data_IF_386069203541
#
_entry.id   IF_386069203541
#
_cell.length_a   1.000
_cell.length_b   1.000
_cell.length_c   1.000
_cell.angle_alpha   90.00
_cell.angle_beta   90.00
_cell.angle_gamma   90.00
#
_symmetry.space_group_name_H-M   'P 1'
#
loop_
_entity.id
_entity.type
_entity.pdbx_description
1 polymer ?
#
# COMPACT_ATOMS: atom_id res chain seq x y z
N UNK A 1 7.19 0.39 -2.38
CA UNK A 1 6.60 -0.47 -3.66
C UNK A 1 4.77 0.16 -3.63
N UNK A 2 3.77 0.16 -4.52
CA UNK A 2 2.96 0.22 -4.19
C UNK A 2 1.67 -0.92 -4.32
N UNK A 3 0.63 -0.73 -4.14
CA UNK A 3 -0.89 -1.79 -4.09
C UNK A 3 -2.04 -0.69 -4.34
N UNK A 4 -1.88 -0.85 -5.92
CA UNK A 4 -2.90 -0.12 -6.61
C UNK A 4 -4.04 -0.80 -6.36
N UNK A 5 -5.55 -0.28 -5.67
CA UNK A 5 -6.64 -1.06 -5.26
C UNK A 5 -7.64 -0.87 -6.89
N UNK A 6 -7.26 -0.05 -7.77
CA UNK A 6 -7.93 -0.11 -8.72
C UNK A 6 -8.32 -1.39 -9.62
N UNK A 7 -9.53 -1.79 -9.86
CA UNK A 7 -9.92 -3.08 -10.56
C UNK A 7 -9.27 -3.73 -11.42
N UNK A 8 -8.77 -2.67 -12.52
CA UNK A 8 -8.28 -3.58 -13.65
C UNK A 8 -7.04 -3.13 -13.91
N UNK A 9 -6.33 -2.66 -12.50
CA UNK A 9 -4.48 -2.66 -12.68
C UNK A 9 -4.05 -3.82 -11.37
N UNK A 10 -5.04 -3.66 -10.09
CA UNK A 10 -4.72 -4.65 -8.90
C UNK A 10 -3.00 -5.18 -8.41
N UNK A 11 -2.48 -3.59 -8.76
CA UNK A 11 -0.44 -4.24 -8.86
C UNK A 11 -0.06 -2.86 -7.50
N UNK A 12 0.40 -3.73 -6.72
CA UNK A 12 1.04 -5.34 -7.18
C UNK A 12 0.55 -6.12 -7.14
N UNK A 13 0.82 -7.56 -7.41
CA UNK A 13 -0.02 -8.81 -6.81
C UNK A 13 0.59 -8.98 -5.88
N UNK A 14 -0.67 -10.14 -5.16
CA UNK A 14 -0.34 -10.44 -3.64
C UNK A 14 1.03 -11.15 -3.64
N UNK A 15 1.50 -11.86 -4.47
CA UNK A 15 2.77 -12.91 -4.53
C UNK A 15 4.61 -11.86 -4.98
N UNK A 16 4.27 -10.57 -5.25
CA UNK A 16 4.78 -9.75 -5.16
C UNK A 16 4.88 -8.34 -4.14
N UNK A 17 3.27 -8.71 -3.01
CA UNK A 17 3.11 -7.97 -2.02
C UNK A 17 4.01 -8.82 -0.43
N UNK A 18 4.17 -10.04 -0.74
CA UNK A 18 4.64 -11.01 0.42
C UNK A 18 6.20 -10.85 0.09
N UNK A 19 6.74 -10.74 -1.05
CA UNK A 19 8.03 -11.01 -1.45
C UNK A 19 8.25 -9.06 -0.86
N UNK A 20 7.97 -8.19 -1.23
CA UNK A 20 8.23 -6.98 -0.62
C UNK A 20 8.22 -6.56 0.73
N UNK A 21 7.68 -7.48 1.27
CA UNK A 21 7.29 -7.81 3.11
C UNK A 21 8.70 -8.60 3.37
N UNK A 22 8.81 -9.54 2.57
CA UNK A 22 10.13 -10.25 2.98
C UNK A 22 11.62 -9.81 2.92
N UNK A 23 11.38 -8.66 1.44
CA UNK A 23 12.86 -7.41 1.51
C UNK A 23 12.73 -6.46 2.70
N UNK A 24 11.65 -6.63 3.54
CA UNK A 24 11.41 -5.58 4.40
C UNK A 24 11.06 -3.81 3.12
N UNK A 25 10.46 -4.18 1.78
CA UNK A 25 10.30 -2.45 1.60
C UNK A 25 8.62 -2.33 2.08
N UNK A 26 8.68 -0.80 2.06
CA UNK A 26 7.22 -0.52 2.71
C UNK A 26 7.00 -0.14 1.69
N UNK A 27 5.05 -0.61 1.64
CA UNK A 27 4.06 -0.88 0.92
C UNK A 27 3.11 0.58 1.00
N UNK A 28 2.71 1.09 0.50
CA UNK A 28 1.40 2.30 0.27
C UNK A 28 0.04 1.63 -0.70
N UNK A 29 -1.26 1.79 -0.25
CA UNK A 29 -2.35 1.20 -0.65
C UNK A 29 -2.64 2.74 -1.53
N UNK A 30 -3.51 2.73 -2.67
CA UNK A 30 -4.22 3.81 -3.13
C UNK A 30 -5.30 2.84 -4.31
N UNK A 31 -6.49 4.00 -4.64
CA UNK A 31 -7.15 3.97 -5.47
C UNK A 31 -6.86 4.36 -6.86
N UNK A 32 -6.08 5.15 -7.60
CA UNK A 32 -5.64 5.15 -8.64
C UNK A 32 -6.76 6.18 -9.14
N UNK A 33 -7.12 7.06 -7.99
CA UNK A 33 -9.05 7.75 -8.25
C UNK A 33 -8.62 9.05 -9.09
N UNK A 34 -9.58 8.93 -9.99
CA UNK A 34 -9.70 10.00 -11.46
C UNK A 34 -11.11 10.61 -10.76
N UNK A 35 -11.58 9.63 -9.98
CA UNK A 35 -13.19 10.39 -10.17
C UNK A 35 -13.83 9.72 -8.48
N UNK A 36 -14.33 10.56 -8.23
CA UNK A 36 -15.05 10.39 -6.65
C UNK A 36 -15.50 9.44 -6.04
N UNK A 37 -16.17 8.53 -7.34
CA UNK A 37 -16.86 6.80 -6.65
C UNK A 37 -15.12 5.86 -6.46
N UNK A 38 -14.37 6.08 -7.08
CA UNK A 38 -13.19 5.23 -7.27
C UNK A 38 -12.81 5.23 -5.94
N UNK A 39 -12.90 6.25 -5.08
CA UNK A 39 -12.05 5.84 -3.39
C UNK A 39 -12.70 4.87 -2.86
N UNK A 40 -14.14 4.18 -3.38
CA UNK A 40 -14.60 2.89 -2.95
C UNK A 40 -13.77 1.51 -2.91
N UNK A 41 -13.02 1.41 -4.11
CA UNK A 41 -12.30 0.62 -4.25
C UNK A 41 -10.78 -0.06 -3.07
N UNK A 42 -10.65 1.24 -2.15
CA UNK A 42 -9.61 0.95 -1.22
C UNK A 42 -10.05 -0.59 -1.01
N UNK A 43 -10.67 -0.90 -0.22
CA UNK A 43 -11.10 -2.92 0.24
C UNK A 43 -10.54 -3.46 -0.68
N UNK A 44 -10.41 -3.43 -1.96
CA UNK A 44 -9.54 -3.97 -3.04
C UNK A 44 -8.00 -4.31 -2.62
N UNK A 45 -7.19 -3.19 -2.71
CA UNK A 45 -6.35 -3.09 -1.91
C UNK A 45 -5.85 -3.56 -0.82
N UNK A 46 -6.66 -3.43 0.38
CA UNK A 46 -6.33 -4.47 1.32
C UNK A 46 -6.71 -5.85 1.79
N UNK A 47 -7.62 -5.99 0.65
CA UNK A 47 -7.46 -7.56 0.22
C UNK A 47 -6.22 -8.17 -0.09
N UNK A 48 -5.45 -7.26 -1.59
CA UNK A 48 -4.52 -7.98 -1.49
C UNK A 48 -3.55 -7.81 -0.61
N UNK A 49 -3.22 -6.63 -0.05
CA UNK A 49 -2.25 -6.10 1.20
C UNK A 49 -2.29 -7.52 1.89
N UNK A 50 -3.92 -8.20 2.45
CA UNK A 50 -4.02 -9.49 3.66
C UNK A 50 -4.12 -10.55 3.01
N UNK A 51 -4.17 -11.23 1.80
CA UNK A 51 -3.39 -11.87 0.78
C UNK A 51 -1.94 -11.92 0.77
N UNK A 52 -0.79 -11.17 0.32
CA UNK A 52 0.34 -11.19 0.34
C UNK A 52 0.86 -11.17 1.63
N UNK A 53 -0.30 -11.39 3.34
CA UNK A 53 0.40 -11.62 4.16
C UNK A 53 1.16 -9.90 5.00
N UNK A 54 1.05 -9.37 4.39
CA UNK A 54 1.51 -8.09 5.00
C UNK A 54 0.66 -7.35 5.99
N UNK A 55 1.39 -7.10 7.32
CA UNK A 55 0.85 -6.53 8.33
C UNK A 55 0.94 -5.27 8.26
N UNK A 56 0.36 -4.46 9.43
CA UNK A 56 -0.03 -3.20 10.02
C UNK A 56 1.66 -2.20 9.50
N UNK A 57 2.26 -2.97 10.24
CA UNK A 57 3.37 -2.53 10.28
C UNK A 57 4.59 -2.34 8.67
N UNK A 58 3.99 -2.99 7.71
CA UNK A 58 4.32 -3.07 6.46
C UNK A 58 3.60 -1.86 5.12
N UNK A 59 2.82 -1.43 5.82
CA UNK A 59 1.65 -0.75 5.39
C UNK A 59 2.39 0.76 5.56
N UNK A 60 2.11 1.73 4.95
CA UNK A 60 2.11 3.36 5.14
C UNK A 60 1.51 3.80 5.39
N UNK A 61 0.15 3.60 5.12
CA UNK A 61 -1.14 4.14 5.30
C UNK A 61 -1.75 4.07 6.89
N UNK A 62 -1.43 3.21 7.52
CA UNK A 62 -1.66 2.90 9.10
C UNK A 62 -0.96 3.83 9.92
N UNK A 63 0.01 4.68 9.24
CA UNK A 63 1.09 5.70 9.96
C UNK A 63 0.17 6.84 10.26
N UNK A 64 0.04 7.53 11.81
CA UNK A 64 -0.71 9.14 12.14
C UNK A 64 0.30 9.77 11.16
N UNK A 65 -0.27 11.00 10.63
CA UNK A 65 -0.19 12.06 9.36
C UNK A 65 1.73 12.28 10.01
N UNK A 66 1.52 12.95 11.73
CA UNK A 66 2.51 12.87 11.36
C UNK A 66 3.99 12.21 11.98
N UNK A 67 3.83 10.89 11.97
CA UNK A 67 4.88 9.97 11.44
C UNK A 67 4.85 9.14 10.37
N UNK A 68 3.99 9.73 9.25
CA UNK A 68 4.32 9.80 8.15
C UNK A 68 5.46 10.63 7.67
N UNK A 69 5.45 11.98 8.07
CA UNK A 69 5.66 12.43 7.16
C UNK A 69 7.37 12.76 7.72
N UNK A 70 7.08 12.54 9.54
CA UNK A 70 8.61 12.19 9.91
C UNK A 70 9.39 11.22 9.05
N UNK A 71 8.51 10.01 8.52
CA UNK A 71 9.42 9.14 7.74
C UNK A 71 9.81 9.36 6.13
N UNK A 72 9.34 10.32 5.67
CA UNK A 72 9.32 11.08 4.29
C UNK A 72 10.63 11.86 4.09
N UNK A 73 10.54 12.69 5.60
CA UNK A 73 11.91 13.72 5.40
C UNK A 73 12.63 13.07 6.13
N UNK A 74 13.46 11.39 6.33
CA UNK A 74 14.21 11.45 6.25
C UNK A 74 15.04 10.67 5.29
N UNK A 75 16.47 11.07 4.63
CA UNK A 75 16.89 10.79 3.18
C UNK A 75 17.18 9.48 3.52
N UNK A 76 16.78 8.66 2.26
CA UNK A 76 17.31 7.52 2.24
C UNK A 76 18.09 7.23 1.49
N UNK A 77 19.24 6.29 2.27
CA UNK A 77 20.63 5.99 1.47
C UNK A 77 19.99 4.90 0.24
#
# INVERSE_FOLDING_TARGET
MEISAYPLRLDLSDIYVKKAKEMGVSLSINTDTHVSFQFNFMPYGIGTARRGWAEKKDILNTLSYNALMKRLGKKRA
#
